data_IF_169290841846
#
_entry.id   IF_169290841846
#
_cell.length_a   1.000
_cell.length_b   1.000
_cell.length_c   1.000
_cell.angle_alpha   90.00
_cell.angle_beta   90.00
_cell.angle_gamma   90.00
#
_symmetry.space_group_name_H-M   'P 1'
#
loop_
_entity.id
_entity.type
_entity.pdbx_description
1 polymer ?
#
# COMPACT_ATOMS: atom_id res chain seq x y z
N UNK A 1 -4.89 2.15 -11.98
CA UNK A 1 -4.22 3.33 -12.30
C UNK A 1 -2.68 3.48 -11.67
N UNK A 2 -1.17 3.68 -11.95
CA UNK A 2 -0.50 3.85 -12.00
C UNK A 2 0.13 5.68 -11.66
N UNK A 3 0.42 5.94 -10.50
CA UNK A 3 1.12 7.40 -10.46
C UNK A 3 2.54 7.16 -9.47
N UNK A 4 3.19 8.70 -9.61
CA UNK A 4 4.57 8.40 -8.59
C UNK A 4 3.69 9.18 -7.09
N UNK A 5 4.49 8.41 -5.88
CA UNK A 5 5.81 7.32 -6.02
C UNK A 5 5.66 6.53 -6.01
N UNK A 6 6.85 5.52 -6.71
CA UNK A 6 6.38 3.59 -6.47
C UNK A 6 6.67 2.59 -5.55
N UNK A 7 5.85 2.00 -5.08
CA UNK A 7 7.05 1.31 -3.99
C UNK A 7 7.50 -0.27 -5.08
N UNK A 8 8.91 0.56 -5.10
CA UNK A 8 9.44 -0.67 -5.81
C UNK A 8 11.22 -0.72 -5.32
N UNK A 9 11.94 -1.87 -5.32
CA UNK A 9 12.97 -2.04 -4.79
C UNK A 9 14.38 -0.93 -5.84
N UNK A 10 13.46 -0.64 -7.20
CA UNK A 10 13.86 0.28 -8.06
C UNK A 10 14.09 1.67 -8.07
N UNK A 11 13.17 1.88 -7.28
CA UNK A 11 12.85 3.59 -6.60
C UNK A 11 13.84 4.20 -5.83
N UNK A 12 13.54 5.40 -6.49
CA UNK A 12 14.94 5.84 -5.66
C UNK A 12 14.02 7.42 -4.79
N UNK A 13 12.48 7.66 -5.47
CA UNK A 13 11.53 8.34 -4.56
C UNK A 13 11.38 8.61 -2.94
N UNK A 14 11.75 9.29 -2.39
CA UNK A 14 11.01 9.34 -0.60
C UNK A 14 9.64 9.76 -0.71
N UNK A 15 9.09 8.83 0.47
CA UNK A 15 7.85 9.23 0.40
C UNK A 15 7.65 10.14 1.55
N UNK A 16 6.92 11.46 1.41
CA UNK A 16 6.10 12.50 1.39
C UNK A 16 5.17 12.73 2.36
N UNK A 17 4.74 13.57 3.50
CA UNK A 17 3.74 13.34 3.96
C UNK A 17 2.47 13.96 2.93
N UNK A 18 1.35 13.55 2.69
CA UNK A 18 0.69 13.61 1.64
C UNK A 18 0.72 12.88 0.43
N UNK A 19 1.96 12.02 0.69
CA UNK A 19 1.44 10.92 -0.66
C UNK A 19 0.58 9.83 -0.31
N UNK A 20 -0.11 9.00 -1.22
CA UNK A 20 -1.22 8.18 -1.14
C UNK A 20 -0.31 6.82 -2.26
N UNK A 21 -0.35 5.79 -1.51
CA UNK A 21 0.34 4.27 -1.97
C UNK A 21 0.15 3.48 -2.03
N UNK A 22 -0.49 2.46 -2.65
CA UNK A 22 -0.96 1.18 -2.42
C UNK A 22 0.24 0.22 -1.89
N UNK A 23 -0.31 -0.59 -0.88
CA UNK A 23 0.42 -1.58 -0.34
C UNK A 23 0.10 -3.01 -0.81
N UNK A 24 0.59 -3.76 -1.91
CA UNK A 24 -0.54 -4.30 -2.22
C UNK A 24 0.45 -6.16 -2.67
N UNK A 25 1.45 -6.40 -1.51
CA UNK A 25 2.08 -7.87 -1.59
C UNK A 25 1.13 -9.10 -1.92
N UNK A 26 1.81 -9.67 -2.96
CA UNK A 26 1.29 -11.22 -3.37
C UNK A 26 1.59 -12.46 -3.16
N UNK A 27 1.25 -13.32 -2.97
CA UNK A 27 1.94 -14.21 -2.85
C UNK A 27 0.99 -15.44 -4.03
N UNK A 28 1.92 -16.10 -4.65
CA UNK A 28 1.09 -16.69 -6.12
C UNK A 28 2.39 -18.03 -6.29
N UNK A 29 1.26 -19.06 -5.86
CA UNK A 29 2.00 -20.75 -6.06
C UNK A 29 1.05 -21.07 -7.35
N UNK A 30 2.39 -21.80 -8.28
CA UNK A 30 2.15 -22.15 -9.82
C UNK A 30 1.68 -23.68 -9.44
N UNK A 31 0.35 -23.75 -10.56
CA UNK A 31 -0.70 -25.01 -10.44
C UNK A 31 -1.68 -24.72 -9.16
N UNK A 32 -1.98 -23.72 -8.11
CA UNK A 32 -2.58 -23.22 -6.95
C UNK A 32 -3.46 -22.42 -7.90
N UNK A 33 -2.85 -21.05 -7.40
CA UNK A 33 -3.53 -20.16 -7.49
C UNK A 33 -2.47 -18.69 -6.95
N UNK A 34 -2.90 -17.73 -6.24
CA UNK A 34 -2.48 -16.77 -5.43
C UNK A 34 -3.48 -15.82 -4.91
N UNK A 35 -2.98 -15.46 -3.77
CA UNK A 35 -3.67 -14.04 -3.05
C UNK A 35 -2.77 -13.05 -2.83
N UNK A 36 -3.84 -11.94 -3.19
CA UNK A 36 -2.54 -10.11 -3.02
C UNK A 36 -3.84 -9.90 -2.16
N UNK A 37 -3.19 -9.03 -1.00
CA UNK A 37 -3.70 -7.92 -0.37
C UNK A 37 -3.76 -6.85 -0.27
N UNK A 38 -4.34 -6.13 -0.97
CA UNK A 38 -3.93 -4.58 -1.32
C UNK A 38 -4.94 -3.48 -0.04
N UNK A 39 -4.13 -2.86 0.24
CA UNK A 39 -4.91 -1.51 0.80
C UNK A 39 -4.18 -0.29 0.28
N UNK A 40 -4.63 1.12 0.30
CA UNK A 40 -4.29 2.05 0.08
C UNK A 40 -3.67 2.90 1.16
N UNK A 41 -2.71 3.83 1.23
CA UNK A 41 -1.98 4.19 2.65
C UNK A 41 -1.51 5.93 2.56
N UNK A 42 -2.04 6.71 3.17
CA UNK A 42 -1.84 8.00 3.15
C UNK A 42 -0.36 7.82 4.20
N UNK A 43 0.52 8.88 3.72
CA UNK A 43 1.73 9.02 4.61
C UNK A 43 1.51 10.38 5.19
N UNK A 44 1.86 10.30 6.32
CA UNK A 44 1.88 11.44 7.46
C UNK A 44 2.86 11.84 8.03
N UNK A 45 3.25 13.12 9.04
CA UNK A 45 4.47 13.41 9.43
C UNK A 45 4.78 12.10 10.52
N UNK A 46 4.12 11.48 10.93
CA UNK A 46 4.00 10.59 11.92
C UNK A 46 4.60 9.04 11.38
N UNK A 47 4.10 8.75 10.02
CA UNK A 47 4.03 7.19 9.72
C UNK A 47 2.86 7.25 8.57
N UNK A 48 2.24 6.48 8.61
CA UNK A 48 1.45 5.95 7.38
C UNK A 48 -0.17 5.62 8.03
N UNK A 49 -1.24 5.86 7.29
CA UNK A 49 -2.62 5.83 7.87
C UNK A 49 -3.02 4.98 6.73
N UNK A 50 -4.01 3.72 6.87
CA UNK A 50 -4.85 3.07 5.70
C UNK A 50 -6.25 3.84 5.03
N UNK A 51 -6.68 3.43 4.33
CA UNK A 51 -7.46 4.49 3.86
C UNK A 51 -8.37 3.57 3.39
N UNK A 52 -8.19 2.13 3.01
CA UNK A 52 -8.82 1.18 2.82
C UNK A 52 -8.97 -0.27 4.08
N UNK A 53 -9.80 -1.23 3.75
CA UNK A 53 -9.75 -2.28 4.49
C UNK A 53 -10.43 -3.45 4.10
N UNK A 54 -9.32 -3.90 3.19
CA UNK A 54 -9.14 -5.32 2.74
C UNK A 54 -9.70 -6.70 3.70
N UNK A 55 -9.28 -6.04 4.76
CA UNK A 55 -9.17 -7.47 5.60
C UNK A 55 -9.97 -6.78 7.22
N UNK A 56 -11.18 -5.96 6.87
CA UNK A 56 -12.07 -5.11 7.77
C UNK A 56 -11.03 -5.38 9.34
N UNK A 57 -9.90 -4.48 9.18
CA UNK A 57 -8.75 -3.79 10.12
C UNK A 57 -9.67 -2.57 10.13
N UNK A 58 -10.06 -1.58 11.11
CA UNK A 58 -10.41 -0.54 11.21
C UNK A 58 -9.45 0.70 10.86
N UNK A 59 -9.79 1.30 9.86
CA UNK A 59 -8.99 2.57 9.59
C UNK A 59 -8.86 3.15 11.03
N UNK A 60 -7.37 3.71 11.79
CA UNK A 60 -7.72 4.63 12.89
C UNK A 60 -8.00 5.85 12.25
N UNK A 61 -8.84 6.74 13.41
CA UNK A 61 -9.19 8.13 12.88
C UNK A 61 -8.23 8.76 12.99
N UNK A 62 -8.66 9.74 11.80
CA UNK A 62 -7.54 10.83 11.17
C UNK A 62 -7.51 11.86 11.80
#
# INVERSE_FOLDING_TARGET
VHEAPRLSPLSTDVLQEGDVVTVEPGIYIEGWGGMRIEDDYLITAGGAVCLSGALGLEAPAL
#
